data_IF_044523002513
#
_entry.id   IF_044523002513
#
_cell.length_a   1.000
_cell.length_b   1.000
_cell.length_c   1.000
_cell.angle_alpha   90.00
_cell.angle_beta   90.00
_cell.angle_gamma   90.00
#
_symmetry.space_group_name_H-M   'P 1'
#
loop_
_entity.id
_entity.type
_entity.pdbx_description
1 polymer ?
#
# COMPACT_ATOMS: atom_id res chain seq x y z
N UNK A 1 -21.76 -15.66 -1.31
CA UNK A 1 -20.41 -15.50 -0.80
C UNK A 1 -20.73 -13.73 -0.84
N UNK A 2 -19.68 -12.75 -0.02
CA UNK A 2 -19.60 -11.74 -0.34
C UNK A 2 -18.79 -11.57 -1.80
N UNK A 3 -19.48 -10.72 -2.14
CA UNK A 3 -19.12 -9.85 -4.24
C UNK A 3 -18.81 -8.04 -4.26
N UNK A 4 -18.02 -7.80 -4.45
CA UNK A 4 -17.73 -6.36 -4.70
C UNK A 4 -18.06 -6.41 -5.84
N UNK A 5 -19.13 -5.28 -6.24
CA UNK A 5 -19.42 -5.15 -7.59
C UNK A 5 -19.72 -3.67 -8.24
N UNK A 6 -18.85 -3.59 -9.31
CA UNK A 6 -18.53 -3.22 -10.25
C UNK A 6 -19.32 -2.60 -11.34
N UNK A 7 -19.37 -1.39 -12.28
CA UNK A 7 -19.76 -0.86 -12.92
C UNK A 7 -19.08 -0.12 -14.04
N UNK A 8 -19.59 -0.12 -15.09
CA UNK A 8 -18.49 1.02 -16.63
C UNK A 8 -19.47 1.32 -17.33
N UNK A 9 -19.08 2.96 -17.78
CA UNK A 9 -19.89 3.67 -19.19
C UNK A 9 -19.28 4.48 -19.55
N UNK A 10 -19.94 4.74 -20.67
CA UNK A 10 -19.45 6.18 -21.60
C UNK A 10 -19.79 7.42 -20.56
N UNK A 11 -19.08 8.35 -20.50
CA UNK A 11 -18.88 9.92 -19.57
C UNK A 11 -19.30 10.72 -20.75
N UNK A 12 -20.17 11.76 -20.18
CA UNK A 12 -20.03 13.03 -21.48
C UNK A 12 -21.14 13.69 -20.21
N UNK A 13 -21.06 14.99 -20.75
CA UNK A 13 -21.93 16.17 -20.27
C UNK A 13 -23.54 15.98 -20.02
N UNK A 14 -24.31 15.72 -20.59
CA UNK A 14 -25.87 14.77 -20.83
C UNK A 14 -26.29 14.02 -20.09
N UNK A 15 -25.13 13.02 -19.32
CA UNK A 15 -25.68 12.44 -18.50
C UNK A 15 -26.23 12.73 -17.02
N UNK A 16 -27.04 11.54 -16.62
CA UNK A 16 -27.25 11.63 -15.25
C UNK A 16 -26.67 12.18 -13.90
N UNK A 17 -26.15 12.96 -12.91
CA UNK A 17 -25.62 12.88 -11.67
C UNK A 17 -25.88 12.32 -10.88
N UNK A 18 -27.25 11.58 -11.19
CA UNK A 18 -27.66 10.93 -10.39
C UNK A 18 -28.29 9.38 -10.55
N UNK A 19 -27.80 8.58 -11.41
CA UNK A 19 -28.20 7.41 -11.90
C UNK A 19 -28.13 6.08 -11.21
N UNK A 20 -29.39 6.06 -10.87
CA UNK A 20 -29.35 4.88 -9.44
C UNK A 20 -29.03 3.51 -9.96
N UNK A 21 -28.10 3.23 -9.35
CA UNK A 21 -27.83 0.75 -8.95
C UNK A 21 -28.27 0.46 -7.34
N UNK A 22 -28.97 -0.64 -8.10
CA UNK A 22 -29.59 -1.45 -6.88
C UNK A 22 -29.26 -2.74 -7.01
N UNK A 23 -28.55 -3.26 -5.87
CA UNK A 23 -28.29 -4.64 -5.98
C UNK A 23 -29.63 -5.64 -5.09
N UNK A 24 -29.76 -6.75 -5.79
CA UNK A 24 -30.70 -7.89 -5.21
C UNK A 24 -30.24 -9.54 -5.19
N UNK A 25 -30.72 -9.86 -3.78
CA UNK A 25 -30.23 -11.26 -4.09
C UNK A 25 -31.31 -12.19 -4.88
N UNK A 26 -31.23 -12.26 -5.90
CA UNK A 26 -32.14 -13.09 -6.60
C UNK A 26 -32.89 -12.37 -7.29
N UNK A 27 -33.78 -13.06 -8.73
CA UNK A 27 -34.53 -12.28 -9.24
C UNK A 27 -35.86 -11.83 -8.33
N UNK A 28 -36.31 -10.97 -7.94
CA UNK A 28 -37.07 -10.65 -7.25
C UNK A 28 -36.90 -10.78 -5.52
N UNK A 29 -35.41 -10.56 -5.71
CA UNK A 29 -35.69 -10.91 -3.99
C UNK A 29 -34.97 -9.11 -2.96
N UNK A 30 -34.81 -9.93 -2.22
CA UNK A 30 -34.52 -8.38 -1.37
C UNK A 30 -33.49 -7.78 -1.36
N UNK A 31 -33.20 -6.15 -1.57
CA UNK A 31 -32.46 -5.52 -1.77
C UNK A 31 -30.88 -5.68 -1.17
N UNK A 32 -29.88 -5.76 -1.55
CA UNK A 32 -29.10 -5.94 -0.88
C UNK A 32 -28.12 -4.23 -0.73
N UNK A 33 -28.18 -3.39 -2.01
CA UNK A 33 -27.35 -2.28 -1.61
C UNK A 33 -28.21 -0.94 -2.74
N UNK A 34 -27.79 0.08 -2.84
CA UNK A 34 -28.20 0.85 -3.47
C UNK A 34 -26.88 2.10 -3.68
N UNK A 35 -26.91 2.34 -4.63
CA UNK A 35 -26.12 3.68 -4.94
C UNK A 35 -26.52 4.73 -6.08
N UNK A 36 -26.72 6.35 -6.05
CA UNK A 36 -26.53 6.92 -7.25
C UNK A 36 -25.48 7.48 -7.85
N UNK A 37 -25.32 7.64 -8.82
CA UNK A 37 -23.66 7.48 -9.93
C UNK A 37 -23.53 9.03 -10.60
N UNK A 38 -22.95 9.65 -10.46
CA UNK A 38 -22.69 10.47 -11.53
C UNK A 38 -22.23 10.27 -13.08
N UNK A 39 -22.91 9.66 -13.90
CA UNK A 39 -21.95 9.47 -15.10
C UNK A 39 -21.99 10.90 -15.89
N UNK A 40 -21.65 11.48 -15.63
CA UNK A 40 -20.90 12.34 -16.00
C UNK A 40 -19.32 12.76 -16.36
N UNK A 41 -19.37 11.95 -15.49
CA UNK A 41 -17.60 11.79 -15.13
C UNK A 41 -17.43 9.52 -15.93
N UNK A 42 -16.18 9.89 -15.96
CA UNK A 42 -15.63 8.46 -15.95
C UNK A 42 -15.55 8.18 -14.99
N UNK A 43 -16.21 6.40 -15.14
CA UNK A 43 -15.64 5.45 -14.39
C UNK A 43 -14.19 5.76 -14.09
N UNK A 44 -13.62 6.02 -12.44
CA UNK A 44 -12.02 5.83 -12.26
C UNK A 44 -11.57 5.49 -11.24
N UNK A 45 -12.38 4.23 -10.98
CA UNK A 45 -12.03 3.76 -9.43
C UNK A 45 -10.60 2.88 -9.63
N UNK A 46 -11.03 2.23 -10.78
CA UNK A 46 -10.44 0.83 -11.56
C UNK A 46 -10.13 0.64 -12.80
N UNK A 47 -8.83 0.28 -13.33
CA UNK A 47 -9.04 -0.34 -15.02
C UNK A 47 -8.88 -2.01 -15.14
N UNK A 48 -9.79 -2.39 -15.70
CA UNK A 48 -9.68 -4.08 -15.71
C UNK A 48 -10.41 -4.14 -17.45
N UNK A 49 -9.84 -5.13 -18.17
CA UNK A 49 -10.23 -5.54 -19.18
C UNK A 49 -10.20 -4.32 -19.93
N UNK A 50 -9.63 -3.86 -20.01
CA UNK A 50 -9.62 -2.63 -20.95
C UNK A 50 -10.40 -1.16 -20.61
N UNK A 51 -11.07 -1.26 -19.74
CA UNK A 51 -11.66 -0.21 -19.65
C UNK A 51 -11.58 0.55 -18.26
N UNK A 52 -12.46 1.41 -17.58
CA UNK A 52 -12.27 1.61 -16.30
C UNK A 52 -13.42 1.75 -15.50
N UNK A 53 -13.83 1.62 -14.24
CA UNK A 53 -14.40 0.82 -13.93
C UNK A 53 -14.91 1.48 -12.42
N UNK A 54 -16.13 1.68 -11.54
CA UNK A 54 -16.37 2.44 -10.76
C UNK A 54 -17.39 1.41 -9.64
N UNK A 55 -16.36 0.98 -8.52
CA UNK A 55 -17.13 0.43 -7.68
C UNK A 55 -18.69 0.67 -7.15
N UNK A 56 -19.62 -0.04 -6.99
CA UNK A 56 -20.78 0.43 -6.68
C UNK A 56 -20.97 0.16 -5.29
N UNK A 57 -21.08 -1.09 -5.04
CA UNK A 57 -21.14 -1.70 -3.23
C UNK A 57 -20.61 -2.92 -3.21
N UNK A 58 -20.67 -3.47 -1.96
CA UNK A 58 -20.11 -5.00 -1.96
C UNK A 58 -21.17 -5.78 -0.98
N UNK A 59 -21.67 -6.88 -1.49
CA UNK A 59 -22.89 -7.57 -1.71
C UNK A 59 -23.33 -8.77 -0.99
N UNK A 60 -23.35 -9.29 -0.05
CA UNK A 60 -23.64 -10.89 0.22
C UNK A 60 -24.75 -11.44 -0.57
N UNK A 61 -24.10 -12.71 -1.40
CA UNK A 61 -25.49 -13.07 -2.22
C UNK A 61 -25.27 -14.35 -1.86
N UNK A 62 -26.75 -14.94 -1.31
CA UNK A 62 -27.10 -16.33 -0.85
C UNK A 62 -27.82 -17.28 -1.58
N UNK A 63 -28.53 -16.60 -2.38
CA UNK A 63 -29.01 -17.04 -3.42
C UNK A 63 -28.34 -17.47 -4.72
N UNK A 64 -27.52 -17.81 -4.45
CA UNK A 64 -26.29 -18.47 -5.98
C UNK A 64 -26.95 -17.43 -6.88
N UNK A 65 -28.01 -16.20 -7.21
CA UNK A 65 -27.85 -15.60 -7.97
C UNK A 65 -27.78 -13.49 -7.99
N UNK A 66 -26.90 -12.74 -8.49
CA UNK A 66 -27.24 -11.62 -7.83
C UNK A 66 -27.54 -10.83 -9.18
N UNK A 67 -28.86 -9.78 -9.12
CA UNK A 67 -29.19 -9.07 -10.16
C UNK A 67 -28.67 -7.52 -9.40
N UNK A 68 -28.19 -7.16 -10.42
CA UNK A 68 -28.15 -5.35 -10.38
C UNK A 68 -29.11 -4.81 -11.38
N UNK A 69 -29.53 -3.64 -10.84
CA UNK A 69 -30.51 -2.76 -11.86
C UNK A 69 -30.00 -1.78 -11.95
N UNK A 70 -30.16 -0.83 -12.95
CA UNK A 70 -30.05 0.61 -13.64
C UNK A 70 -31.44 0.89 -13.53
N UNK A 71 -31.58 2.02 -13.29
CA UNK A 71 -33.21 2.47 -13.22
C UNK A 71 -32.92 4.16 -14.11
N UNK A 72 -34.49 4.21 -14.92
CA UNK A 72 -33.97 6.03 -15.23
C UNK A 72 -34.50 7.35 -14.99
N UNK A 73 -34.62 6.64 -13.08
CA UNK A 73 -35.43 7.75 -12.43
C UNK A 73 -34.19 8.30 -11.81
N UNK A 74 -33.73 8.95 -13.12
CA UNK A 74 -32.49 9.94 -12.46
C UNK A 74 -32.71 11.41 -13.46
N UNK A 75 -32.19 12.56 -13.19
CA UNK A 75 -31.78 14.17 -13.39
C UNK A 75 -31.54 13.67 -15.27
N UNK A 76 -31.02 13.05 -15.81
CA UNK A 76 -30.45 12.93 -17.39
C UNK A 76 -30.57 11.23 -18.67
N UNK A 77 -29.23 11.70 -18.85
CA UNK A 77 -29.29 10.30 -19.90
C UNK A 77 -28.34 9.28 -18.67
N UNK A 78 -29.52 7.95 -18.98
CA UNK A 78 -28.98 7.06 -17.90
C UNK A 78 -28.01 5.88 -18.55
N UNK A 79 -26.77 5.63 -18.21
CA UNK A 79 -26.30 4.34 -19.70
C UNK A 79 -25.99 3.73 -18.80
N UNK A 80 -26.54 2.11 -19.41
CA UNK A 80 -25.90 0.33 -19.10
C UNK A 80 -25.09 0.54 -20.18
N UNK A 81 -23.87 0.15 -19.54
CA UNK A 81 -22.82 -0.94 -20.28
C UNK A 81 -22.78 -2.54 -19.74
N UNK A 82 -21.38 -2.44 -18.75
CA UNK A 82 -21.61 -3.45 -17.86
C UNK A 82 -21.05 -3.73 -16.36
N UNK A 83 -21.14 -4.56 -15.92
CA UNK A 83 -21.14 -4.90 -14.74
C UNK A 83 -20.00 -5.95 -14.26
N UNK A 84 -18.82 -5.77 -13.35
CA UNK A 84 -18.10 -6.68 -12.78
C UNK A 84 -18.44 -7.19 -11.62
N UNK A 85 -18.25 -8.40 -11.16
CA UNK A 85 -18.66 -9.02 -9.51
C UNK A 85 -17.25 -9.81 -9.49
N UNK A 86 -16.58 -9.26 -8.40
CA UNK A 86 -15.11 -9.98 -7.72
C UNK A 86 -15.48 -10.25 -6.27
N UNK A 87 -15.42 -11.70 -5.73
CA UNK A 87 -15.28 -12.32 -4.54
C UNK A 87 -14.79 -10.88 -4.14
N UNK A 88 -15.39 -10.77 -2.75
CA UNK A 88 -14.90 -9.62 -2.02
C UNK A 88 -14.43 -10.03 -0.94
N UNK A 89 -13.06 -9.78 -0.61
CA UNK A 89 -11.90 -10.52 0.26
C UNK A 89 -12.43 -10.47 2.02
N UNK A 90 -12.46 -11.21 2.55
CA UNK A 90 -13.21 -12.12 3.63
C UNK A 90 -12.94 -10.81 4.63
N UNK A 91 -14.03 -11.01 5.48
CA UNK A 91 -14.48 -10.00 6.42
C UNK A 91 -13.19 -11.05 7.42
N UNK A 92 -12.81 -10.25 8.24
CA UNK A 92 -11.26 -10.23 9.69
C UNK A 92 -12.37 -11.30 10.00
N UNK A 93 -12.14 -12.66 10.34
CA UNK A 93 -12.62 -13.91 10.75
C UNK A 93 -11.90 -14.25 12.45
N UNK A 94 -10.89 -13.98 12.16
CA UNK A 94 -10.33 -13.59 13.24
C UNK A 94 -8.51 -12.36 13.42
N UNK A 95 -8.65 -12.00 14.60
CA UNK A 95 -7.51 -11.42 15.20
C UNK A 95 -5.97 -12.04 14.18
N UNK A 96 -5.76 -10.96 13.96
CA UNK A 96 -3.62 -11.76 13.76
C UNK A 96 -3.09 -10.99 14.80
N UNK A 97 -2.19 -11.85 14.91
CA UNK A 97 -1.11 -12.01 16.39
C UNK A 97 0.11 -11.61 16.11
N UNK A 98 1.02 -10.96 15.68
CA UNK A 98 2.57 -10.27 15.29
C UNK A 98 3.20 -11.32 16.58
N UNK A 99 3.19 -12.46 16.10
CA UNK A 99 4.27 -12.90 17.21
C UNK A 99 4.82 -14.58 16.41
N UNK A 100 4.70 -14.59 14.96
CA UNK A 100 6.09 -15.03 14.04
C UNK A 100 5.04 -16.86 14.00
N UNK A 101 3.78 -16.92 14.69
CA UNK A 101 3.24 -18.10 14.37
C UNK A 101 2.51 -17.36 13.71
N UNK A 102 2.44 -17.99 11.74
CA UNK A 102 1.47 -17.57 10.89
C UNK A 102 0.09 -18.69 11.11
N UNK A 103 0.14 -19.20 11.70
CA UNK A 103 -1.05 -20.01 12.17
C UNK A 103 -2.32 -19.77 11.28
N UNK A 104 -3.12 -18.51 12.32
CA UNK A 104 -3.63 -17.54 12.06
C UNK A 104 -4.13 -16.58 10.43
N UNK A 105 -3.21 -16.79 9.31
CA UNK A 105 -2.74 -16.58 8.23
C UNK A 105 -3.51 -17.19 7.56
N UNK A 106 -3.68 -18.86 8.10
CA UNK A 106 -4.11 -19.58 6.63
C UNK A 106 -5.51 -19.61 6.27
N UNK A 107 -6.35 -18.60 6.73
CA UNK A 107 -7.54 -18.40 6.39
C UNK A 107 -7.41 -16.89 5.35
N UNK A 108 -6.63 -16.58 5.46
CA UNK A 108 -6.36 -14.89 4.54
C UNK A 108 -6.17 -15.52 3.20
N UNK A 109 -6.97 -14.56 1.97
CA UNK A 109 -6.17 -15.38 0.80
C UNK A 109 -4.45 -14.65 0.81
N UNK A 110 -4.23 -15.74 -0.60
CA UNK A 110 -2.93 -15.83 -0.29
C UNK A 110 -2.73 -15.39 -2.19
N UNK A 111 -1.90 -14.14 -2.55
CA UNK A 111 -1.74 -13.57 -3.20
C UNK A 111 -0.18 -14.28 -3.56
N UNK A 112 0.31 -14.58 -5.22
CA UNK A 112 1.61 -15.33 -5.39
C UNK A 112 2.54 -14.58 -6.32
N UNK A 113 3.70 -14.50 -6.22
CA UNK A 113 4.69 -14.25 -7.14
C UNK A 113 5.13 -15.48 -7.74
N UNK A 114 5.98 -15.46 -8.91
CA UNK A 114 6.55 -16.00 -9.50
C UNK A 114 7.70 -16.28 -8.36
N UNK A 115 8.66 -17.24 -8.95
CA UNK A 115 10.09 -17.52 -7.89
C UNK A 115 10.89 -17.28 -9.67
N UNK A 116 12.17 -16.54 -8.65
CA UNK A 116 13.40 -16.81 -9.36
C UNK A 116 13.39 -15.67 -10.31
N UNK A 117 12.37 -14.19 -10.11
CA UNK A 117 12.54 -12.88 -10.82
C UNK A 117 13.10 -11.35 -10.59
N UNK A 118 13.57 -12.34 -9.41
CA UNK A 118 14.37 -10.73 -8.57
C UNK A 118 14.78 -10.02 -9.78
N UNK A 119 14.90 -8.85 -9.39
CA UNK A 119 15.70 -7.72 -10.44
C UNK A 119 16.45 -6.54 -10.05
N UNK A 120 17.00 -5.44 -10.53
CA UNK A 120 17.65 -4.80 -10.31
C UNK A 120 16.70 -3.69 -10.55
N UNK A 121 16.94 -1.96 -9.98
CA UNK A 121 16.50 -1.24 -9.33
C UNK A 121 16.64 0.24 -10.17
N UNK A 122 17.68 0.08 -11.12
CA UNK A 122 18.10 0.99 -12.04
C UNK A 122 17.42 1.19 -13.08
N UNK A 123 16.15 0.80 -13.27
CA UNK A 123 14.88 0.79 -14.21
C UNK A 123 14.14 2.14 -13.35
N UNK A 124 13.25 3.05 -14.31
CA UNK A 124 12.84 4.49 -14.04
C UNK A 124 11.77 4.75 -14.72
N UNK A 125 11.63 4.17 -16.49
CA UNK A 125 10.78 4.12 -17.15
C UNK A 125 9.27 3.20 -17.42
N UNK A 126 8.35 3.90 -17.54
CA UNK A 126 7.26 3.03 -17.88
C UNK A 126 7.41 1.72 -19.41
N UNK A 127 7.38 0.79 -18.76
CA UNK A 127 7.84 -0.72 -19.42
C UNK A 127 9.31 -1.13 -19.69
N UNK A 128 10.13 -0.22 -19.04
CA UNK A 128 11.17 -0.46 -18.70
C UNK A 128 11.55 -2.11 -18.40
N UNK A 129 12.03 -3.07 -18.86
CA UNK A 129 12.00 -4.89 -18.30
C UNK A 129 13.35 -4.21 -17.63
N UNK A 130 13.64 -4.62 -15.86
CA UNK A 130 14.63 -4.63 -15.73
C UNK A 130 15.85 -6.02 -16.10
N UNK A 131 17.12 -5.97 -15.39
CA UNK A 131 17.61 -6.95 -15.55
C UNK A 131 17.56 -8.11 -14.01
N UNK A 132 17.33 -9.03 -14.43
CA UNK A 132 17.35 -10.26 -13.55
C UNK A 132 18.95 -9.95 -12.43
N UNK A 133 18.52 -9.81 -10.96
CA UNK A 133 19.55 -10.07 -10.06
C UNK A 133 19.33 -11.29 -9.17
N UNK A 134 20.47 -12.31 -9.20
CA UNK A 134 20.16 -13.43 -8.30
C UNK A 134 19.91 -13.18 -6.53
N UNK A 135 19.07 -12.86 -5.98
CA UNK A 135 19.35 -12.48 -4.38
C UNK A 135 17.80 -13.26 -3.59
N UNK A 136 18.19 -14.40 -3.21
CA UNK A 136 17.06 -15.06 -2.96
C UNK A 136 16.61 -14.18 -1.53
N UNK A 137 17.02 -13.58 -0.81
CA UNK A 137 16.81 -13.04 0.34
C UNK A 137 15.37 -11.90 -0.10
N UNK A 138 15.46 -11.12 -1.19
CA UNK A 138 14.40 -10.98 -1.65
C UNK A 138 13.21 -11.38 -2.52
N UNK A 139 13.83 -12.45 -3.53
CA UNK A 139 12.83 -13.33 -4.13
C UNK A 139 11.61 -14.00 -3.48
N UNK A 140 10.33 -13.01 -3.75
CA UNK A 140 9.12 -13.14 -3.02
C UNK A 140 8.34 -13.81 -3.61
N UNK A 141 7.87 -14.67 -3.05
CA UNK A 141 7.07 -16.16 -3.42
C UNK A 141 5.38 -15.91 -2.91
N UNK A 142 5.01 -15.25 -1.52
CA UNK A 142 3.61 -15.01 -1.63
C UNK A 142 3.45 -13.83 -0.18
N UNK A 143 2.60 -13.21 -0.77
CA UNK A 143 2.24 -12.37 -0.13
C UNK A 143 0.80 -11.90 0.79
N UNK A 144 0.21 -11.30 1.69
CA UNK A 144 -1.26 -11.33 2.45
C UNK A 144 -1.25 -10.08 2.76
N UNK A 145 -2.76 -9.83 2.73
CA UNK A 145 -3.33 -8.64 3.69
C UNK A 145 -4.57 -8.84 4.29
N UNK A 146 -4.58 -8.41 5.51
CA UNK A 146 -5.62 -8.63 6.37
C UNK A 146 -6.01 -7.15 6.89
N UNK A 147 -7.46 -6.92 7.65
CA UNK A 147 -7.10 -5.59 8.42
C UNK A 147 -8.11 -5.85 9.90
N UNK A 148 -8.05 -4.70 10.32
CA UNK A 148 -9.12 -4.82 11.52
C UNK A 148 -9.39 -3.57 11.28
N UNK A 149 -10.88 -2.83 12.53
CA UNK A 149 -10.59 -1.51 12.36
C UNK A 149 -10.29 -0.32 12.48
N UNK A 150 -8.73 -0.64 12.99
CA UNK A 150 -7.57 0.17 13.61
C UNK A 150 -6.13 -0.22 12.46
N UNK A 151 -6.12 -1.05 12.08
CA UNK A 151 -4.76 -1.76 11.46
C UNK A 151 -4.70 -2.65 10.05
N UNK A 152 -3.69 -2.13 9.15
CA UNK A 152 -3.62 -3.48 8.52
C UNK A 152 -2.33 -4.31 8.86
N UNK A 153 -2.43 -5.57 8.81
CA UNK A 153 -1.90 -6.65 8.91
C UNK A 153 -1.08 -7.31 7.65
N UNK A 154 0.42 -6.96 7.18
CA UNK A 154 0.89 -7.74 6.15
C UNK A 154 1.67 -9.15 6.42
N UNK A 155 1.92 -9.92 5.52
CA UNK A 155 2.46 -11.06 5.36
C UNK A 155 3.01 -10.69 4.26
N UNK A 156 4.97 -11.31 4.08
CA UNK A 156 5.43 -11.42 2.94
C UNK A 156 6.00 -13.37 3.29
N UNK A 157 6.38 -13.87 2.29
CA UNK A 157 7.10 -15.14 2.34
C UNK A 157 8.07 -14.41 0.82
N UNK A 158 9.65 -15.51 1.22
CA UNK A 158 10.31 -14.94 0.65
C UNK A 158 11.47 -16.46 0.46
N UNK A 159 11.92 -16.84 -0.91
CA UNK A 159 12.51 -17.85 -1.13
C UNK A 159 13.93 -18.09 -0.17
N UNK A 160 14.56 -16.51 0.58
CA UNK A 160 15.97 -16.57 1.27
C UNK A 160 15.29 -16.03 2.39
N UNK A 161 16.03 -15.28 3.71
CA UNK A 161 16.20 -14.45 4.54
C UNK A 161 15.50 -13.15 4.46
N UNK A 162 14.10 -13.13 5.06
CA UNK A 162 13.58 -11.73 5.11
C UNK A 162 14.64 -10.86 6.52
N UNK A 163 14.85 -9.43 5.94
CA UNK A 163 15.48 -8.50 7.03
C UNK A 163 17.12 -8.59 7.26
N UNK A 164 17.64 -9.62 6.69
CA UNK A 164 18.63 -9.72 6.52
C UNK A 164 19.95 -9.13 6.26
N UNK A 165 20.76 -8.37 6.76
CA UNK A 165 21.45 -7.35 6.73
C UNK A 165 23.07 -7.56 6.76
N UNK A 166 24.23 -7.24 6.22
CA UNK A 166 25.69 -7.18 6.34
C UNK A 166 25.73 -6.23 7.21
N UNK A 167 26.06 -6.85 8.71
CA UNK A 167 27.15 -6.12 9.18
C UNK A 167 28.46 -5.73 9.19
N UNK A 168 28.59 -4.03 9.33
CA UNK A 168 29.90 -3.38 9.07
C UNK A 168 30.82 -4.30 9.22
N UNK A 169 32.11 -4.41 8.75
CA UNK A 169 33.53 -4.42 9.57
C UNK A 169 34.69 -4.24 8.40
N UNK A 170 34.79 -2.64 8.66
CA UNK A 170 35.92 -2.10 8.01
C UNK A 170 37.27 -2.82 8.50
N UNK A 171 37.77 -3.46 8.67
CA UNK A 171 39.21 -4.14 8.74
C UNK A 171 39.12 -5.31 7.83
N UNK A 172 37.92 -6.32 7.58
CA UNK A 172 38.19 -6.58 6.29
C UNK A 172 37.16 -6.05 5.26
N UNK A 173 36.77 -5.11 4.88
CA UNK A 173 36.29 -4.21 4.05
C UNK A 173 34.91 -4.33 3.51
N UNK A 174 34.18 -5.12 4.57
CA UNK A 174 32.41 -5.05 4.47
C UNK A 174 31.76 -3.79 4.76
N UNK A 175 30.77 -3.19 4.26
CA UNK A 175 30.16 -2.64 4.08
C UNK A 175 28.81 -2.51 5.32
N UNK A 176 27.77 -1.91 5.60
CA UNK A 176 26.87 -2.29 6.28
C UNK A 176 25.80 -2.20 4.84
N UNK A 177 25.08 -3.64 5.27
CA UNK A 177 23.50 -3.78 4.28
C UNK A 177 22.42 -3.19 4.18
N UNK A 178 21.28 -2.97 3.89
CA UNK A 178 20.06 -2.28 4.17
C UNK A 178 19.03 -3.63 3.61
N UNK A 179 17.77 -3.93 3.94
CA UNK A 179 16.86 -4.48 3.46
C UNK A 179 15.97 -3.96 4.03
N UNK A 180 14.53 -3.60 2.92
CA UNK A 180 13.29 -3.21 2.95
C UNK A 180 12.47 -4.28 2.82
N UNK A 181 11.01 -4.27 3.77
CA UNK A 181 9.49 -4.08 3.50
C UNK A 181 9.26 -3.72 3.55
N UNK A 182 8.30 -3.56 1.84
CA UNK A 182 7.74 -2.06 1.34
C UNK A 182 6.18 -2.88 1.46
N UNK A 183 5.35 -1.74 1.48
CA UNK A 183 4.06 -1.97 0.91
C UNK A 183 4.08 -0.44 0.36
N UNK A 184 3.69 -0.71 -0.39
CA UNK A 184 3.12 0.87 -1.42
C UNK A 184 1.92 0.65 -1.62
N UNK A 185 0.66 1.92 -1.24
CA UNK A 185 -0.77 2.48 -1.43
C UNK A 185 -1.32 3.11 -1.93
N UNK A 186 -2.03 3.23 -2.68
CA UNK A 186 -2.98 4.01 -3.42
C UNK A 186 -3.92 3.90 -2.35
N UNK A 187 -4.21 5.30 -2.07
CA UNK A 187 -4.89 5.79 -0.32
C UNK A 187 -6.30 5.85 -0.55
N UNK A 188 -6.56 6.59 -1.75
CA UNK A 188 -7.58 6.94 -2.69
C UNK A 188 -8.46 6.85 -4.27
N UNK A 189 -7.57 5.80 -4.35
CA UNK A 189 -7.61 4.92 -5.66
C UNK A 189 -7.75 6.18 -7.01
N UNK A 190 -7.13 7.30 -6.68
CA UNK A 190 -7.19 8.62 -7.81
C UNK A 190 -5.51 8.18 -8.83
N UNK A 191 -5.37 7.56 -9.90
CA UNK A 191 -3.98 7.48 -10.48
C UNK A 191 -3.72 8.86 -10.96
N UNK A 192 -4.35 10.12 -10.27
CA UNK A 192 -3.62 11.59 -10.77
C UNK A 192 -2.66 11.75 -9.46
N UNK A 193 -2.62 11.52 -8.28
CA UNK A 193 -2.16 11.72 -7.07
C UNK A 193 -1.34 10.61 -6.92
N UNK A 194 -0.45 10.58 -5.94
CA UNK A 194 1.02 9.73 -5.62
C UNK A 194 2.16 10.16 -6.93
N UNK A 195 2.81 8.65 -7.45
CA UNK A 195 3.77 8.75 -8.27
C UNK A 195 3.49 7.05 -8.47
N UNK A 196 4.06 6.89 -10.17
CA UNK A 196 3.99 5.70 -10.37
C UNK A 196 5.39 4.95 -10.20
N UNK A 197 4.73 3.05 -9.76
CA UNK A 197 5.81 2.60 -8.99
C UNK A 197 7.23 2.64 -9.79
N UNK A 198 7.30 1.90 -11.00
CA UNK A 198 8.03 2.62 -12.01
C UNK A 198 9.15 3.42 -11.96
N UNK A 199 9.11 4.69 -11.18
CA UNK A 199 9.52 5.59 -10.70
C UNK A 199 10.72 5.38 -9.60
N UNK A 200 9.98 4.46 -8.79
CA UNK A 200 10.77 3.51 -7.45
C UNK A 200 11.52 2.67 -7.83
N UNK A 201 11.81 1.87 -9.11
CA UNK A 201 12.43 0.72 -9.74
C UNK A 201 11.81 -0.42 -9.14
N UNK A 202 10.55 0.17 -8.98
CA UNK A 202 9.67 -1.39 -8.83
C UNK A 202 8.80 -1.88 -9.88
N UNK A 203 8.86 -3.46 -9.97
CA UNK A 203 8.33 -4.08 -11.02
C UNK A 203 7.55 -4.92 -11.28
N UNK A 204 5.71 -4.86 -11.09
CA UNK A 204 4.73 -5.95 -11.12
C UNK A 204 4.59 -6.70 -12.78
N UNK A 205 5.32 -6.81 -13.27
CA UNK A 205 4.90 -7.33 -14.60
C UNK A 205 3.87 -6.69 -15.38
N UNK A 206 3.03 -6.22 -14.78
CA UNK A 206 1.74 -4.94 -15.68
C UNK A 206 2.28 -3.24 -16.02
N UNK A 207 1.03 -3.07 -16.10
CA UNK A 207 1.23 -1.91 -16.55
C UNK A 207 0.05 -0.81 -15.72
N UNK A 208 -0.54 -1.55 -14.73
CA UNK A 208 -1.31 -0.62 -13.31
C UNK A 208 -0.72 -0.24 -12.58
N UNK A 209 0.00 0.67 -12.65
CA UNK A 209 1.14 1.45 -11.88
C UNK A 209 1.28 2.48 -11.12
N UNK A 210 0.28 3.27 -11.14
CA UNK A 210 0.26 4.69 -11.44
C UNK A 210 -0.86 4.81 -9.48
N UNK A 211 -0.66 5.98 -9.70
CA UNK A 211 -1.23 6.49 -7.71
C UNK A 211 -0.73 6.21 -7.24
N UNK A 212 0.09 5.95 -6.70
CA UNK A 212 0.46 5.23 -5.52
C UNK A 212 1.41 6.55 -4.59
N UNK A 213 0.24 6.54 -2.98
CA UNK A 213 0.52 7.99 -2.45
C UNK A 213 1.44 7.79 -1.54
N UNK A 214 1.51 6.48 -1.09
CA UNK A 214 2.00 6.03 0.37
C UNK A 214 2.30 5.09 0.85
N UNK A 215 3.55 4.50 1.66
CA UNK A 215 4.29 3.85 1.80
C UNK A 215 4.27 3.25 3.37
N UNK A 216 4.16 1.94 3.67
CA UNK A 216 4.31 1.23 5.07
C UNK A 216 5.61 0.33 5.10
N UNK A 217 6.39 0.86 5.69
CA UNK A 217 7.99 0.11 5.38
C UNK A 217 8.68 -0.50 6.89
N UNK A 218 9.03 -1.45 6.91
CA UNK A 218 10.39 -1.69 7.39
C UNK A 218 11.58 -1.56 7.17
N UNK A 219 12.93 -0.76 7.94
CA UNK A 219 13.96 -1.17 7.09
C UNK A 219 14.83 -1.80 8.61
N UNK A 220 15.18 -2.64 7.93
CA UNK A 220 16.51 -3.18 8.81
C UNK A 220 18.47 -2.71 7.83
N UNK A 221 18.99 -2.40 8.67
CA UNK A 221 20.31 -1.58 8.72
C UNK A 221 21.33 -2.26 9.11
N UNK A 222 22.78 -2.70 9.01
CA UNK A 222 23.42 -3.08 9.73
C UNK A 222 23.52 -4.09 10.52
N UNK A 223 22.97 -5.33 10.48
CA UNK A 223 22.42 -6.02 11.23
C UNK A 223 21.41 -6.15 12.15
N UNK A 224 20.55 -5.20 12.13
CA UNK A 224 19.39 -4.77 13.29
C UNK A 224 18.27 -4.30 12.59
N UNK A 225 17.12 -4.24 13.22
CA UNK A 225 16.32 -3.12 12.95
C UNK A 225 16.49 -2.22 12.71
N UNK A 226 16.01 -1.10 12.08
CA UNK A 226 16.20 0.26 12.08
C UNK A 226 15.30 1.00 12.12
N UNK A 227 14.25 0.95 11.48
CA UNK A 227 12.65 1.65 11.54
C UNK A 227 11.67 1.24 11.24
N UNK A 228 10.58 1.21 11.91
CA UNK A 228 8.90 0.95 11.14
C UNK A 228 8.26 2.29 10.70
N UNK A 229 8.01 2.10 9.81
CA UNK A 229 7.59 3.60 9.57
C UNK A 229 6.82 4.13 8.09
N UNK A 230 5.85 4.88 8.23
CA UNK A 230 4.47 5.34 6.81
C UNK A 230 5.87 6.76 5.64
N UNK A 231 5.66 6.14 4.68
CA UNK A 231 6.34 7.39 3.64
C UNK A 231 4.79 8.36 2.73
N UNK A 232 4.89 9.45 2.29
CA UNK A 232 4.27 9.79 1.17
C UNK A 232 4.79 10.45 0.22
N UNK A 233 4.99 10.41 -0.45
CA UNK A 233 4.98 10.90 -2.12
C UNK A 233 4.37 11.57 -2.77
N UNK A 234 3.86 12.75 -2.32
CA UNK A 234 2.88 13.55 -2.94
C UNK A 234 3.27 15.08 -3.11
N UNK A 235 4.68 14.77 -3.40
CA UNK A 235 6.05 16.36 -3.71
C UNK A 235 6.37 16.24 -4.91
N UNK A 236 6.47 17.20 -5.81
CA UNK A 236 7.76 16.87 -7.23
C UNK A 236 8.91 17.92 -7.08
N UNK A 237 8.93 18.36 -5.80
CA UNK A 237 10.21 19.33 -6.11
C UNK A 237 10.31 19.79 -4.22
N UNK A 238 11.18 20.20 -4.10
CA UNK A 238 11.78 20.93 -3.10
C UNK A 238 10.66 21.82 -2.29
N UNK A 239 10.03 22.54 -2.73
CA UNK A 239 9.37 23.39 -1.74
C UNK A 239 7.85 22.90 -2.01
N UNK A 240 7.06 21.75 -2.28
CA UNK A 240 6.34 21.15 -2.31
C UNK A 240 6.58 20.29 -0.58
N UNK A 241 8.25 19.42 -1.09
CA UNK A 241 8.73 18.48 0.09
C UNK A 241 8.43 19.82 1.29
N UNK A 242 9.07 20.73 1.32
CA UNK A 242 8.70 21.56 2.40
C UNK A 242 7.94 21.92 3.04
N UNK A 243 6.62 21.78 2.09
CA UNK A 243 5.21 22.00 2.83
C UNK A 243 4.64 20.83 3.18
N UNK A 244 5.22 20.00 2.47
CA UNK A 244 4.76 18.19 3.32
C UNK A 244 5.29 18.13 4.63
N UNK A 245 6.62 18.33 5.20
CA UNK A 245 7.24 18.24 6.36
C UNK A 245 7.01 19.34 7.24
N UNK A 246 5.77 20.39 6.57
CA UNK A 246 5.41 21.92 7.70
C UNK A 246 3.93 21.00 7.92
N UNK A 247 3.47 20.50 6.89
CA UNK A 247 1.97 19.98 7.28
C UNK A 247 1.78 18.97 8.19
N UNK A 248 2.54 17.90 8.08
CA UNK A 248 2.98 16.71 9.14
C UNK A 248 3.30 17.06 10.21
N UNK A 249 4.35 18.03 10.81
CA UNK A 249 5.07 18.22 11.48
C UNK A 249 3.79 19.43 12.38
N UNK A 250 2.00 20.03 12.29
CA UNK A 250 1.59 20.92 12.51
C UNK A 250 2.29 22.01 12.82
N UNK A 251 3.37 22.73 11.63
CA UNK A 251 4.43 24.00 11.34
C UNK A 251 5.61 23.58 12.31
N UNK A 252 5.54 22.58 12.87
CA UNK A 252 7.06 22.75 13.88
C UNK A 252 8.06 22.22 13.51
N UNK A 253 7.74 21.60 12.40
CA UNK A 253 9.29 21.78 11.01
C UNK A 253 9.93 22.91 10.38
N UNK A 254 11.09 23.14 10.76
CA UNK A 254 11.73 24.60 9.99
C UNK A 254 12.59 23.74 8.91
N UNK A 255 12.25 23.83 8.05
CA UNK A 255 13.21 23.59 6.33
C UNK A 255 14.56 24.20 7.09
N UNK A 256 15.72 23.90 6.35
CA UNK A 256 16.56 24.18 7.24
C UNK A 256 17.42 24.45 8.72
N UNK A 257 16.31 24.00 9.02
CA UNK A 257 16.39 24.71 10.69
C UNK A 257 17.47 23.67 11.51
N UNK A 258 18.07 23.80 12.98
CA UNK A 258 18.74 23.09 13.64
C UNK A 258 17.85 21.92 14.34
N UNK A 259 16.49 21.14 13.83
CA UNK A 259 16.23 20.74 13.96
C UNK A 259 15.23 19.55 12.90
N UNK A 260 15.65 18.50 12.49
CA UNK A 260 14.71 17.74 11.65
C UNK A 260 14.18 16.16 11.50
N UNK A 261 14.44 15.93 12.63
CA UNK A 261 13.98 14.63 13.04
C UNK A 261 12.46 14.38 13.94
N UNK A 262 12.66 15.61 14.65
CA UNK A 262 11.34 15.86 16.19
C UNK A 262 12.04 15.26 17.11
N UNK A 263 11.21 15.23 18.07
CA UNK A 263 9.37 14.78 18.15
C UNK A 263 8.96 16.32 17.47
N UNK A 264 7.96 16.13 17.08
CA UNK A 264 6.60 17.03 16.61
C UNK A 264 5.27 16.33 16.51
N UNK A 265 4.27 17.26 17.32
CA UNK A 265 2.98 17.08 17.02
C UNK A 265 2.65 16.49 15.72
N UNK A 266 1.67 15.55 15.52
CA UNK A 266 1.07 15.01 14.25
C UNK A 266 0.56 16.33 13.91
N UNK A 267 0.73 16.66 12.37
CA UNK A 267 -0.43 17.53 11.81
C UNK A 267 -1.15 16.57 10.99
N UNK A 268 -0.86 16.63 9.83
CA UNK A 268 -2.25 15.97 8.39
C UNK A 268 -1.18 15.86 7.23
N UNK A 269 -1.86 15.13 6.58
CA UNK A 269 -1.22 14.99 4.66
C UNK A 269 -2.21 15.01 4.17
N UNK A 270 -1.44 15.91 2.93
CA UNK A 270 -2.52 16.25 1.54
C UNK A 270 -2.33 14.99 0.57
N UNK A 271 -2.79 14.17 0.38
CA UNK A 271 -2.78 13.54 -0.72
C UNK A 271 -2.62 14.19 -1.85
N UNK A 272 -1.46 14.03 -3.06
CA UNK A 272 -1.27 14.82 -4.20
C UNK A 272 -0.41 14.31 -4.83
N UNK A 273 -0.39 14.72 -6.51
CA UNK A 273 0.39 14.57 -7.36
C UNK A 273 2.11 14.63 -6.97
N UNK A 274 2.59 13.60 -7.00
CA UNK A 274 3.90 13.44 -6.69
C UNK A 274 4.91 12.87 -7.15
N UNK A 275 6.02 12.21 -6.65
CA UNK A 275 6.91 11.43 -7.67
C UNK A 275 7.97 10.74 -6.80
N UNK A 276 8.81 9.74 -7.18
CA UNK A 276 9.13 8.98 -6.49
C UNK A 276 10.47 9.54 -5.77
N UNK A 277 11.40 10.71 -5.90
CA UNK A 277 12.57 11.40 -5.63
C UNK A 277 12.10 12.21 -4.11
N UNK A 278 10.80 13.21 -4.37
CA UNK A 278 10.27 13.60 -3.55
C UNK A 278 9.69 13.27 -2.13
N UNK A 279 9.94 12.72 -1.64
CA UNK A 279 9.10 12.34 -0.30
C UNK A 279 9.57 12.56 1.19
N UNK A 280 8.07 12.50 2.47
CA UNK A 280 8.88 12.79 3.62
C UNK A 280 8.69 11.13 4.22
N UNK A 281 9.24 10.80 5.08
CA UNK A 281 9.31 9.53 6.45
C UNK A 281 9.29 9.58 7.87
N UNK A 282 8.26 9.28 8.23
CA UNK A 282 8.30 9.43 9.70
C UNK A 282 7.75 7.59 10.25
N UNK A 283 8.37 7.90 11.82
CA UNK A 283 7.62 6.85 12.28
C UNK A 283 6.89 7.63 13.16
N UNK A 284 5.75 7.12 13.46
CA UNK A 284 4.51 7.80 14.42
C UNK A 284 4.92 6.87 16.15
N UNK A 285 4.62 7.80 16.99
CA UNK A 285 4.25 7.69 17.91
C UNK A 285 2.96 7.51 19.06
N UNK A 286 2.41 6.28 19.20
CA UNK A 286 1.60 6.13 20.25
C UNK A 286 1.52 6.22 21.74
N UNK A 287 1.79 6.91 21.96
CA UNK A 287 2.07 7.64 23.69
C UNK A 287 1.20 7.06 24.22
N UNK A 288 0.20 7.26 24.28
CA UNK A 288 -1.05 6.85 25.13
C UNK A 288 -2.21 6.35 24.14
N UNK A 289 -2.30 5.17 24.49
CA UNK A 289 -3.36 4.22 23.68
C UNK A 289 -5.09 4.69 24.38
N UNK A 290 -5.09 5.73 25.34
CA UNK A 290 -6.39 6.11 25.67
C UNK A 290 -7.65 7.76 25.35
N UNK A 291 -5.72 8.38 24.14
CA UNK A 291 -5.82 9.54 23.87
C UNK A 291 -4.92 10.15 22.57
N UNK A 292 -5.16 10.72 22.12
CA UNK A 292 -4.24 10.88 20.58
C UNK A 292 -3.34 12.66 21.37
N UNK A 293 -3.47 12.73 22.67
CA UNK A 293 -3.22 14.22 22.95
C UNK A 293 -1.76 14.64 22.86
N UNK A 294 -1.02 13.63 23.41
CA UNK A 294 0.45 13.55 23.67
C UNK A 294 1.30 12.71 22.18
N UNK A 295 0.46 12.01 21.34
CA UNK A 295 0.71 11.56 19.89
C UNK A 295 1.93 12.23 19.44
N UNK A 296 3.13 11.77 18.88
CA UNK A 296 4.11 11.99 18.20
C UNK A 296 4.63 11.57 16.65
N UNK A 297 5.28 12.39 15.95
CA UNK A 297 5.98 11.87 14.47
C UNK A 297 7.06 12.16 14.74
N UNK A 298 8.26 11.37 14.51
CA UNK A 298 10.08 11.78 13.97
C UNK A 298 9.93 11.37 12.47
N UNK A 299 10.82 12.34 11.77
CA UNK A 299 10.90 12.07 10.64
C UNK A 299 12.12 11.39 10.43
N UNK A 300 11.83 10.32 10.01
CA UNK A 300 13.36 8.94 9.98
C UNK A 300 14.23 9.12 8.71
N UNK A 301 14.98 8.97 8.78
CA UNK A 301 15.84 9.04 7.57
C UNK A 301 17.21 7.29 7.19
N UNK A 302 16.80 7.25 6.27
CA UNK A 302 17.43 5.79 5.36
C UNK A 302 18.90 5.73 6.55
N UNK A 303 19.01 4.56 7.14
CA UNK A 303 20.61 4.68 7.91
C UNK A 303 20.68 5.30 8.95
N UNK A 304 19.83 5.82 9.37
CA UNK A 304 19.55 7.25 10.52
C UNK A 304 19.73 6.29 11.27
N UNK A 305 19.15 7.08 12.90
CA UNK A 305 19.11 6.51 14.08
C UNK A 305 17.96 5.15 13.93
N UNK A 306 18.07 4.15 14.84
CA UNK A 306 17.08 3.55 15.12
C UNK A 306 16.01 4.38 16.14
N UNK A 307 14.70 4.19 15.44
CA UNK A 307 13.64 4.84 15.64
C UNK A 307 12.25 3.95 15.31
N UNK A 308 12.15 3.44 17.13
CA UNK A 308 10.78 2.69 16.83
C UNK A 308 9.61 3.07 16.80
N UNK A 309 8.97 2.87 16.23
CA UNK A 309 7.40 4.06 15.88
C UNK A 309 5.84 2.64 16.66
N UNK A 310 4.84 2.81 15.79
CA UNK A 310 3.52 2.03 16.04
C UNK A 310 3.56 0.67 15.42
N UNK A 311 4.53 0.44 14.21
CA UNK A 311 4.47 -0.40 13.52
C UNK A 311 5.39 -1.77 13.88
N UNK A 312 4.72 -2.77 14.03
CA UNK A 312 5.14 -3.63 15.14
C UNK A 312 5.65 -5.40 13.84
N UNK A 313 6.63 -5.83 14.18
CA UNK A 313 6.47 -7.41 12.83
C UNK A 313 6.68 -8.38 14.26
N UNK A 314 7.27 -9.80 13.16
CA UNK A 314 7.71 -10.89 13.66
C UNK A 314 8.22 -11.84 12.50
N UNK A 315 9.01 -12.76 12.66
CA UNK A 315 9.78 -13.43 11.74
C UNK A 315 9.13 -15.08 11.78
N UNK A 316 9.27 -15.64 10.67
CA UNK A 316 9.00 -17.69 10.91
C UNK A 316 10.24 -17.69 11.58
N UNK A 317 10.58 -18.96 12.63
CA UNK A 317 11.30 -19.58 13.22
C UNK A 317 12.79 -19.49 12.43
N UNK A 318 12.41 -19.61 10.90
CA UNK A 318 13.77 -19.77 10.08
C UNK A 318 13.42 -18.72 8.93
N UNK A 319 13.07 -17.31 9.56
CA UNK A 319 13.03 -15.84 8.86
C UNK A 319 12.54 -16.14 7.02
N UNK A 320 12.17 -17.33 6.62
CA UNK A 320 11.28 -17.01 5.53
C UNK A 320 10.21 -16.27 5.65
N UNK A 321 9.39 -15.76 6.46
CA UNK A 321 8.31 -15.18 6.57
C UNK A 321 8.36 -14.27 7.50
N UNK A 322 7.85 -12.73 6.92
CA UNK A 322 7.43 -12.02 8.22
C UNK A 322 6.18 -11.29 7.91
N UNK A 323 5.78 -10.69 9.28
CA UNK A 323 4.67 -10.23 9.19
C UNK A 323 4.57 -8.87 10.13
N UNK A 324 3.85 -7.70 9.36
CA UNK A 324 3.81 -6.64 10.20
C UNK A 324 2.10 -5.71 9.90
N UNK A 325 2.04 -5.66 11.58
CA UNK A 325 1.42 -4.75 11.60
C UNK A 325 0.90 -3.48 11.60
N UNK A 326 0.77 -2.43 10.67
CA UNK A 326 0.06 -0.99 10.26
C UNK A 326 -0.82 -0.32 11.08
N UNK A 327 -0.55 0.43 11.73
CA UNK A 327 -2.15 1.07 12.36
C UNK A 327 -2.56 2.10 11.52
N UNK A 328 -3.47 2.43 11.31
CA UNK A 328 -4.27 3.52 10.55
C UNK A 328 -3.86 4.59 10.73
N UNK A 329 -3.58 5.14 11.90
CA UNK A 329 -3.21 6.37 12.61
C UNK A 329 -2.35 6.72 12.30
N UNK A 330 -1.16 6.17 12.03
CA UNK A 330 0.40 6.29 11.50
C UNK A 330 0.20 7.08 10.38
N UNK A 331 -0.65 6.87 9.22
CA UNK A 331 -0.62 7.20 7.86
C UNK A 331 -1.55 8.84 8.28
N UNK A 332 -1.54 9.18 9.53
CA UNK A 332 -2.15 10.80 9.53
C UNK A 332 -3.97 10.65 9.42
N UNK A 333 -3.95 12.03 9.44
CA UNK A 333 -5.37 12.66 9.00
C UNK A 333 -4.88 13.68 7.49
N UNK A 334 -6.40 13.78 7.19
CA UNK A 334 -6.56 14.68 5.93
C UNK A 334 -6.40 16.67 7.15
N UNK A 335 -6.38 17.87 6.04
CA UNK A 335 -6.33 18.99 6.71
C UNK A 335 -7.76 19.31 7.65
N UNK A 336 -8.75 18.62 7.28
CA UNK A 336 -10.46 18.62 7.61
C UNK A 336 -10.36 17.62 8.65
N UNK A 337 -9.13 16.56 9.13
CA UNK A 337 -9.41 15.62 10.30
C UNK A 337 -10.01 14.32 10.14
N UNK A 338 -10.30 14.19 8.87
CA UNK A 338 -10.60 12.78 9.17
C UNK A 338 -9.46 11.61 8.52
N UNK A 339 -9.34 10.33 9.00
CA UNK A 339 -8.21 9.47 8.74
C UNK A 339 -8.25 9.51 7.23
N UNK A 340 -6.79 9.16 6.88
CA UNK A 340 -6.16 9.02 5.46
C UNK A 340 -6.73 7.38 4.90
N UNK A 341 -6.38 6.79 6.14
CA UNK A 341 -7.19 5.38 6.07
C UNK A 341 -7.51 4.95 6.87
N UNK A 342 -9.27 4.65 6.66
CA UNK A 342 -10.04 4.19 7.92
C UNK A 342 -10.67 2.87 7.07
N UNK A 343 -11.89 2.34 7.83
CA UNK A 343 -12.32 1.41 7.62
C UNK A 343 -14.10 2.05 6.24
N UNK A 344 -14.02 1.14 5.61
CA UNK A 344 -15.53 1.86 4.42
C UNK A 344 -14.68 2.20 3.17
N UNK A 345 -12.98 2.11 3.19
CA UNK A 345 -12.63 3.17 1.64
C UNK A 345 -11.94 1.53 0.81
N UNK A 346 -11.53 1.74 -0.03
CA UNK A 346 -10.92 1.35 -1.31
C UNK A 346 -9.31 1.64 -1.22
N UNK A 347 -8.70 0.82 -1.26
CA UNK A 347 -6.96 1.13 -1.72
C UNK A 347 -6.43 -0.35 -2.36
N UNK A 348 -5.35 0.80 -3.33
CA UNK A 348 -4.92 -0.25 -3.68
C UNK A 348 -3.17 -0.97 -3.03
N UNK A 349 -2.57 -2.02 -3.68
CA UNK A 349 -1.81 -2.01 -2.48
C UNK A 349 -0.81 -3.21 -3.52
N UNK A 350 0.28 -2.84 -3.52
CA UNK A 350 1.72 -3.42 -3.79
C UNK A 350 2.56 -3.75 -3.14
N UNK A 351 3.38 -5.25 -2.99
CA UNK A 351 4.42 -5.56 -2.09
C UNK A 351 5.45 -5.71 -2.76
N UNK A 352 6.64 -5.02 -2.22
CA UNK A 352 8.21 -5.43 -2.46
C UNK A 352 9.03 -5.83 -1.49
N UNK A 353 9.78 -6.78 -1.57
CA UNK A 353 11.24 -6.52 -0.71
C UNK A 353 12.09 -6.12 -0.94
N UNK A 354 13.59 -4.89 -0.88
CA UNK A 354 14.17 -5.00 -1.69
C UNK A 354 15.38 -4.81 -0.43
N UNK A 355 16.83 -5.16 -1.28
CA UNK A 355 17.67 -5.56 -0.63
C UNK A 355 19.00 -4.69 -1.17
N UNK A 356 20.29 -4.21 -0.68
CA UNK A 356 21.44 -4.13 -1.29
C UNK A 356 22.60 -5.62 -1.11
N UNK A 357 23.02 -5.39 -2.41
CA UNK A 357 23.75 -6.51 -2.99
C UNK A 357 24.53 -7.10 -1.93
N UNK A 358 25.01 -6.69 -0.65
CA UNK A 358 25.98 -7.77 -0.19
C UNK A 358 25.86 -9.20 0.30
N UNK A 359 24.85 -9.53 0.35
CA UNK A 359 24.69 -10.84 0.67
C UNK A 359 23.93 -11.68 -1.06
N UNK A 360 23.58 -10.83 -1.70
CA UNK A 360 23.17 -11.57 -3.18
C UNK A 360 24.34 -12.61 -3.63
N UNK A 361 23.95 -13.42 -4.92
CA UNK A 361 24.67 -14.31 -5.68
C UNK A 361 25.41 -14.02 -6.51
N UNK A 362 25.25 -13.15 -6.95
CA UNK A 362 25.77 -11.87 -7.73
C UNK A 362 27.37 -11.44 -7.28
N UNK A 363 27.38 -11.63 -6.03
CA UNK A 363 29.25 -10.52 -5.56
C UNK A 363 30.14 -11.71 -5.85
N UNK A 364 31.15 -11.02 -6.06
CA UNK A 364 32.67 -11.58 -6.73
C UNK A 364 33.51 -10.57 -6.40
N UNK A 365 34.94 -11.28 -6.61
CA UNK A 365 35.99 -10.23 -6.72
C UNK A 365 35.96 -8.63 -7.18
N UNK A 366 35.40 -9.05 -8.25
CA UNK A 366 35.04 -7.34 -9.12
C UNK A 366 33.43 -7.02 -8.53
N UNK A 367 32.54 -7.87 -7.93
CA UNK A 367 31.42 -7.10 -7.55
C UNK A 367 31.44 -7.00 -6.08
N UNK A 368 31.99 -6.53 -5.19
CA UNK A 368 32.21 -7.18 -3.70
C UNK A 368 30.94 -6.70 -3.29
N UNK A 369 29.92 -5.59 -3.74
CA UNK A 369 29.52 -5.10 -3.00
C UNK A 369 27.58 -5.58 -3.57
N UNK A 370 28.03 -6.65 -4.96
CA UNK A 370 26.71 -7.23 -5.59
C UNK A 370 25.95 -6.00 -6.41
N UNK A 371 24.56 -6.27 -6.40
CA UNK A 371 23.44 -5.32 -6.89
C UNK A 371 22.46 -5.41 -6.25
N UNK A 372 22.16 -4.35 -6.26
CA UNK A 372 20.47 -3.83 -5.13
C UNK A 372 19.63 -4.60 -5.99
N UNK A 373 19.17 -5.61 -5.39
CA UNK A 373 18.01 -6.39 -5.93
C UNK A 373 16.89 -5.93 -5.43
N UNK A 374 15.36 -6.05 -5.94
CA UNK A 374 14.24 -5.88 -5.55
C UNK A 374 13.54 -6.97 -6.66
N UNK A 375 12.48 -7.29 -5.59
CA UNK A 375 11.33 -8.11 -6.02
C UNK A 375 9.91 -7.47 -5.58
N UNK A 376 8.79 -7.44 -6.93
CA UNK A 376 7.54 -6.39 -6.14
C UNK A 376 6.20 -7.47 -7.03
N UNK A 377 5.48 -8.17 -6.07
CA UNK A 377 4.29 -8.39 -6.48
C UNK A 377 3.58 -7.73 -7.56
N UNK A 378 2.69 -8.21 -8.10
CA UNK A 378 1.22 -7.91 -8.47
C UNK A 378 0.24 -7.61 -8.16
N UNK A 379 -0.32 -5.96 -8.28
CA UNK A 379 -0.91 -5.19 -7.14
C UNK A 379 -2.18 -5.98 -7.22
N UNK A 380 -2.73 -5.38 -5.58
CA UNK A 380 -4.17 -6.01 -4.91
C UNK A 380 -4.78 -5.11 -5.31
N UNK A 381 -5.60 -4.78 -6.49
CA UNK A 381 -6.64 -3.93 -6.74
C UNK A 381 -7.56 -3.62 -6.01
N UNK A 382 -7.79 -2.45 -5.52
CA UNK A 382 -9.27 -2.76 -4.85
C UNK A 382 -9.70 -2.99 -3.51
N UNK A 383 -8.67 -3.01 -2.89
CA UNK A 383 -8.93 -3.79 -1.25
C UNK A 383 -9.69 -2.88 -0.31
N UNK A 384 -11.00 -3.83 -0.17
CA UNK A 384 -11.95 -3.04 0.34
C UNK A 384 -11.94 -3.12 1.89
N UNK A 385 -11.62 -2.21 2.44
CA UNK A 385 -11.14 -1.87 4.24
C UNK A 385 -12.48 -2.16 4.62
N UNK A 386 -13.26 -3.16 5.00
CA UNK A 386 -14.62 -3.55 5.43
C UNK A 386 -14.67 -3.26 7.14
N UNK A 387 -16.22 -2.96 7.09
CA UNK A 387 -15.92 -3.30 8.57
C UNK A 387 -16.26 -4.32 9.18
N UNK A 388 -15.65 -4.00 10.29
CA UNK A 388 -15.29 -5.44 11.46
C UNK A 388 -16.81 -5.64 11.86
N UNK A 389 -17.44 -7.14 11.79
CA UNK A 389 -18.64 -7.03 12.50
C UNK A 389 -18.55 -7.68 13.87
#
# INVERSE_FOLDING_TARGET
GEYTVAATWTPFANRATDAPFTAYNGVGGPVLGSIDVNQQQAPNDFSSFGGNWKNLMTVLVTEGTLVVELTNEADGYVIADAIRVAPANPSPADPIVIDGDFSDWASVPTYTDPADDQHDTDHTQAGDTPAHVNHPDVDLLSYKVTHDAENFYFYFEATGEIGRTQVEDLANGLRAGRYYVIVTIDVDSDDATGYPLYEGGYYTGTTDTEGYDMNAEIEFYNGQFNTGHYLQHGARNALELQQAFADQSNGQYLWNGPETQGPFMPGFVNVLPGSYDFYTQWSYHENNPATSADDQITFVQDKGPVVSGNVTYAFSPDNHMIEMKVPFKGFLKDADGNPIIQIGQFVDLSFSLEASGELGNDVSAQNPNGIWGSDTGEPINHYYLRPVS
#
